data_IF_586161453054
#
_entry.id   IF_586161453054
#
_cell.length_a   1.000
_cell.length_b   1.000
_cell.length_c   1.000
_cell.angle_alpha   90.00
_cell.angle_beta   90.00
_cell.angle_gamma   90.00
#
_symmetry.space_group_name_H-M   'P 1'
#
loop_
_entity.id
_entity.type
_entity.pdbx_description
1 polymer ?
#
# COMPACT_ATOMS: atom_id res chain seq x y z
N UNK A 1 -32.41 29.68 22.61
CA UNK A 1 -31.31 29.66 21.70
C UNK A 1 -30.04 29.01 21.89
N UNK A 2 -29.88 27.21 21.75
CA UNK A 2 -29.33 27.05 20.86
C UNK A 2 -28.48 27.32 20.23
N UNK A 3 -27.22 26.41 20.50
CA UNK A 3 -26.35 26.04 19.31
C UNK A 3 -25.66 25.03 19.75
N UNK A 4 -26.15 23.52 19.58
CA UNK A 4 -25.31 22.67 19.69
C UNK A 4 -24.14 22.38 18.59
N UNK A 5 -22.97 21.83 19.09
CA UNK A 5 -22.17 21.72 18.44
C UNK A 5 -21.59 20.17 18.75
N UNK A 6 -22.13 18.84 18.61
CA UNK A 6 -21.77 17.58 17.91
C UNK A 6 -20.86 17.76 16.46
N UNK A 7 -19.23 18.09 16.94
CA UNK A 7 -18.64 17.83 16.06
C UNK A 7 -18.53 16.48 16.28
N UNK A 8 -18.96 15.41 15.04
CA UNK A 8 -18.60 14.08 15.09
C UNK A 8 -16.96 14.05 14.53
N UNK A 9 -16.52 13.24 16.04
CA UNK A 9 -15.51 12.47 15.76
C UNK A 9 -15.91 11.32 15.07
N UNK A 10 -15.77 11.59 13.42
CA UNK A 10 -15.51 10.19 13.02
C UNK A 10 -14.41 9.04 13.44
N UNK A 11 -15.43 7.74 14.05
CA UNK A 11 -14.16 6.81 14.86
C UNK A 11 -13.56 6.59 13.66
N UNK A 12 -12.38 6.78 13.56
CA UNK A 12 -10.91 6.04 12.71
C UNK A 12 -10.58 4.94 13.54
N UNK A 13 -11.76 4.00 13.48
CA UNK A 13 -11.00 2.57 14.57
C UNK A 13 -9.85 2.16 13.57
N UNK A 14 -8.87 2.18 14.57
CA UNK A 14 -7.52 1.41 13.36
C UNK A 14 -7.98 -0.18 13.46
N UNK A 15 -7.40 -1.01 12.10
CA UNK A 15 -7.46 -2.09 12.22
C UNK A 15 -6.74 -3.19 13.26
N UNK A 16 -5.98 -2.47 13.91
CA UNK A 16 -5.56 -3.01 14.75
C UNK A 16 -5.87 -2.99 16.18
N UNK A 17 -6.98 -2.17 16.14
CA UNK A 17 -8.45 -2.06 17.37
C UNK A 17 -9.39 -2.97 17.69
N UNK A 18 -9.59 -3.35 15.89
CA UNK A 18 -11.05 -4.25 16.14
C UNK A 18 -10.37 -5.68 16.66
N UNK A 19 -8.75 -6.54 16.51
CA UNK A 19 -8.42 -7.45 16.42
C UNK A 19 -8.53 -8.51 15.16
N UNK A 20 -8.52 -7.81 13.77
CA UNK A 20 -8.96 -8.20 13.08
C UNK A 20 -7.63 -8.50 11.72
N UNK A 21 -6.81 -8.16 12.06
CA UNK A 21 -5.12 -8.15 11.73
C UNK A 21 -4.39 -9.45 12.59
N UNK A 22 -4.00 -10.24 12.15
CA UNK A 22 -3.11 -11.36 12.61
C UNK A 22 -1.64 -11.59 12.20
N UNK A 23 -1.43 -10.45 11.09
CA UNK A 23 -0.29 -10.91 10.40
C UNK A 23 0.25 -11.83 10.20
N UNK A 24 -0.57 -12.53 9.53
CA UNK A 24 -0.27 -13.98 9.25
C UNK A 24 0.04 -13.70 7.93
N UNK A 25 0.62 -14.87 6.72
CA UNK A 25 0.59 -14.58 5.67
C UNK A 25 -0.57 -14.06 4.61
N UNK A 26 -1.58 -14.44 4.70
CA UNK A 26 -3.08 -14.18 4.19
C UNK A 26 -2.86 -12.34 4.36
N UNK A 27 -3.26 -11.61 5.59
CA UNK A 27 -3.45 -10.80 5.64
C UNK A 27 -2.14 -9.69 5.91
N UNK A 28 -0.88 -10.38 5.72
CA UNK A 28 0.09 -9.51 4.72
C UNK A 28 0.02 -9.53 3.59
N UNK A 29 -0.14 -10.65 2.54
CA UNK A 29 -0.66 -10.43 1.47
C UNK A 29 -2.20 -9.73 0.52
N UNK A 30 -3.05 -9.93 1.52
CA UNK A 30 -3.79 -9.00 1.18
C UNK A 30 -3.75 -7.57 1.42
N UNK A 31 -3.21 -7.18 2.49
CA UNK A 31 -2.79 -5.58 2.62
C UNK A 31 -1.52 -4.71 1.67
N UNK A 32 -1.25 -5.88 1.60
CA UNK A 32 -0.08 -5.68 -0.05
C UNK A 32 -0.74 -5.50 -0.99
N UNK A 33 -1.93 -6.36 -1.39
CA UNK A 33 -2.66 -6.11 -2.27
C UNK A 33 -3.41 -4.45 -2.53
N UNK A 34 -4.18 -4.37 -1.67
CA UNK A 34 -4.81 -3.33 -1.46
C UNK A 34 -4.08 -1.40 -1.09
N UNK A 35 -3.00 -1.72 -0.20
CA UNK A 35 -2.78 -0.89 0.41
C UNK A 35 -1.34 -0.43 -0.27
N UNK A 36 -0.74 -0.89 -1.40
CA UNK A 36 0.85 -0.90 -1.58
C UNK A 36 0.77 -0.10 -2.89
N UNK A 37 -0.48 0.10 -3.78
CA UNK A 37 -0.26 0.92 -4.40
C UNK A 37 -0.46 2.69 -3.90
N UNK A 38 -1.50 3.04 -3.24
CA UNK A 38 -1.88 4.26 -2.05
C UNK A 38 -0.69 4.94 -1.33
N UNK A 39 0.28 3.44 -0.95
CA UNK A 39 1.36 3.67 -0.12
C UNK A 39 2.37 4.70 -1.10
N UNK A 40 2.87 3.85 -2.32
CA UNK A 40 3.52 4.31 -3.02
C UNK A 40 3.32 5.97 -3.89
N UNK A 41 1.73 5.85 -4.43
CA UNK A 41 1.57 7.07 -4.82
C UNK A 41 1.68 8.19 -3.41
N UNK A 42 1.31 8.16 -2.65
CA UNK A 42 1.73 8.92 -1.11
C UNK A 42 2.99 9.34 -1.39
N UNK A 43 4.25 8.61 -1.19
CA UNK A 43 5.54 8.43 -1.31
C UNK A 43 5.84 9.21 -2.05
N UNK A 44 5.54 9.22 -3.23
CA UNK A 44 6.21 9.97 -4.74
C UNK A 44 5.55 11.19 -4.64
N UNK A 45 4.56 11.59 -4.43
CA UNK A 45 3.52 12.91 -3.93
C UNK A 45 4.73 13.07 -2.82
N UNK A 46 5.07 13.26 -1.79
CA UNK A 46 5.49 13.14 -1.02
C UNK A 46 7.00 13.86 -1.20
N UNK A 47 7.66 13.11 -1.60
CA UNK A 47 8.87 12.98 -2.36
C UNK A 47 9.27 14.27 -3.48
N UNK A 48 7.62 14.57 -4.47
CA UNK A 48 8.06 15.82 -5.45
C UNK A 48 7.94 16.93 -4.40
N UNK A 49 6.50 16.64 -3.55
CA UNK A 49 6.65 17.99 -3.26
C UNK A 49 7.91 18.84 -1.95
N UNK A 50 8.78 17.22 -1.39
CA UNK A 50 9.61 17.47 -1.14
C UNK A 50 10.68 18.30 -1.75
N UNK A 51 11.30 17.56 -2.94
CA UNK A 51 12.06 18.40 -3.95
C UNK A 51 11.59 19.64 -4.21
N UNK A 52 10.85 19.92 -4.54
CA UNK A 52 10.16 20.88 -5.17
C UNK A 52 10.40 22.59 -4.62
N UNK A 53 9.47 22.15 -2.81
CA UNK A 53 9.35 23.44 -2.37
C UNK A 53 10.85 24.00 -2.41
N UNK A 54 10.38 25.66 -1.57
CA UNK A 54 11.23 26.44 -1.95
C UNK A 54 11.35 26.53 -0.14
N UNK A 55 12.76 25.96 0.32
CA UNK A 55 12.97 26.64 1.74
C UNK A 55 13.64 28.05 1.97
N UNK A 56 13.24 29.11 2.40
CA UNK A 56 13.04 30.08 2.56
C UNK A 56 14.26 30.81 3.71
N UNK A 57 14.70 31.70 3.02
CA UNK A 57 16.15 32.20 3.58
C UNK A 57 15.89 32.46 5.11
N UNK A 58 16.57 32.38 6.27
CA UNK A 58 16.56 32.34 7.50
C UNK A 58 17.81 34.02 7.74
N UNK A 59 17.58 34.37 8.82
CA UNK A 59 18.46 35.23 9.44
C UNK A 59 19.51 34.65 10.42
N UNK A 60 19.63 33.40 10.11
CA UNK A 60 20.66 32.57 11.07
C UNK A 60 21.77 32.21 9.45
N UNK A 61 21.21 32.65 8.72
CA UNK A 61 21.86 31.80 7.06
C UNK A 61 22.00 30.58 6.92
N UNK A 62 21.21 29.64 7.69
CA UNK A 62 20.37 28.99 6.88
C UNK A 62 20.40 28.72 5.42
N UNK A 63 20.98 27.13 5.12
CA UNK A 63 20.57 26.93 3.39
C UNK A 63 18.89 27.21 2.86
N UNK A 64 18.69 27.93 2.05
CA UNK A 64 17.70 28.15 1.10
C UNK A 64 17.97 28.30 -0.23
N UNK A 65 16.57 27.70 -0.71
CA UNK A 65 16.80 27.48 -2.53
C UNK A 65 15.58 25.82 -2.05
N UNK A 66 15.78 25.15 -3.61
CA UNK A 66 14.92 24.31 -3.35
C UNK A 66 15.79 23.16 -3.47
N UNK A 67 15.54 22.11 -2.28
CA UNK A 67 16.30 21.02 -1.85
C UNK A 67 16.67 19.81 -3.30
N UNK A 68 16.63 19.81 -4.47
CA UNK A 68 16.56 18.93 -5.07
C UNK A 68 17.88 19.71 -6.17
N UNK A 69 17.72 21.03 -6.35
CA UNK A 69 18.81 21.81 -6.66
C UNK A 69 19.83 22.17 -5.80
N UNK A 70 20.04 22.19 -4.36
CA UNK A 70 21.03 22.06 -3.52
C UNK A 70 21.51 21.09 -3.47
N UNK A 71 21.24 19.81 -3.99
CA UNK A 71 21.57 18.87 -3.80
C UNK A 71 22.12 18.12 -5.15
N UNK A 72 21.91 18.71 -5.91
CA UNK A 72 22.08 17.72 -7.57
C UNK A 72 22.84 19.47 -7.98
N UNK A 73 23.17 20.20 -7.55
CA UNK A 73 24.26 21.30 -7.83
C UNK A 73 24.58 22.13 -6.65
N UNK A 74 25.64 21.72 -5.95
CA UNK A 74 25.57 22.21 -4.65
C UNK A 74 26.66 23.70 -4.64
N UNK A 75 27.69 23.54 -5.81
CA UNK A 75 27.88 24.58 -6.44
C UNK A 75 27.66 25.77 -6.61
N UNK A 76 26.47 25.83 -6.92
CA UNK A 76 25.54 27.05 -6.86
C UNK A 76 25.04 27.92 -4.98
N UNK A 77 25.36 27.23 -4.53
CA UNK A 77 24.95 27.52 -3.21
C UNK A 77 26.29 27.94 -2.55
N UNK A 78 27.31 27.95 -3.37
CA UNK A 78 29.13 27.47 -2.79
C UNK A 78 28.83 26.41 -1.51
N UNK A 79 28.63 25.17 -2.13
CA UNK A 79 28.67 24.09 -1.25
C UNK A 79 29.13 23.28 -2.02
N UNK A 80 29.80 22.44 -1.93
CA UNK A 80 30.43 20.79 -2.39
C UNK A 80 29.62 20.00 -2.04
N UNK A 81 30.03 18.90 -3.26
CA UNK A 81 28.88 17.54 -3.27
C UNK A 81 29.90 16.53 -2.34
N UNK A 82 28.93 15.86 -1.64
CA UNK A 82 29.60 14.90 -0.49
C UNK A 82 29.18 13.35 -0.67
N UNK A 83 28.48 13.44 -2.24
CA UNK A 83 28.12 11.70 -2.96
C UNK A 83 29.35 11.52 -3.02
N UNK A 84 29.23 9.87 -2.57
CA UNK A 84 30.23 9.01 -2.96
C UNK A 84 29.57 8.31 -4.39
N UNK A 85 30.59 8.57 -5.32
CA UNK A 85 30.59 8.16 -6.40
C UNK A 85 30.90 6.13 -6.26
N UNK A 86 29.47 5.66 -6.91
CA UNK A 86 29.50 4.49 -7.41
C UNK A 86 29.37 3.76 -8.31
N UNK A 87 30.19 2.82 -8.81
CA UNK A 87 30.20 2.83 -10.48
C UNK A 87 28.80 1.80 -10.21
N UNK A 88 28.65 1.82 -11.57
CA UNK A 88 27.22 1.08 -12.23
C UNK A 88 27.56 -0.38 -11.99
N UNK A 89 28.81 -0.58 -12.51
CA UNK A 89 29.03 -2.61 -12.33
C UNK A 89 28.90 -2.63 -10.93
N UNK A 90 29.43 -2.13 -9.68
CA UNK A 90 29.52 -2.34 -8.25
C UNK A 90 28.09 -2.30 -7.94
N UNK A 91 27.29 -1.43 -8.44
CA UNK A 91 25.62 -1.36 -8.04
C UNK A 91 24.98 -3.30 -8.51
N UNK A 92 25.50 -3.10 -9.82
CA UNK A 92 24.68 -4.24 -10.57
C UNK A 92 25.12 -5.81 -9.60
N UNK A 93 26.25 -5.75 -9.06
CA UNK A 93 27.11 -6.88 -8.33
C UNK A 93 26.02 -7.03 -7.22
N UNK A 94 25.73 -5.76 -6.32
CA UNK A 94 25.06 -5.77 -5.22
C UNK A 94 23.71 -6.05 -5.92
N UNK A 95 23.01 -6.02 -6.78
CA UNK A 95 21.47 -5.87 -7.48
C UNK A 95 20.56 -7.44 -6.68
N UNK A 96 20.86 -8.27 -6.05
CA UNK A 96 20.60 -9.63 -5.61
C UNK A 96 20.21 -9.26 -4.44
N UNK A 97 21.15 -8.47 -3.60
CA UNK A 97 20.91 -8.26 -1.93
C UNK A 97 19.65 -7.05 -1.54
N UNK A 98 19.10 -6.33 -3.36
CA UNK A 98 18.33 -5.22 -2.88
C UNK A 98 16.64 -6.06 -3.29
N UNK A 99 15.81 -5.61 -2.55
CA UNK A 99 14.31 -5.51 -3.13
C UNK A 99 14.32 -4.53 -3.48
N UNK A 100 13.53 -4.56 -4.66
CA UNK A 100 13.34 -3.53 -5.66
C UNK A 100 11.52 -4.18 -5.89
N UNK A 101 10.61 -2.96 -5.83
CA UNK A 101 9.29 -3.00 -6.23
C UNK A 101 9.10 -3.49 -7.80
N UNK A 102 8.14 -4.73 -7.27
CA UNK A 102 7.63 -5.25 -8.81
C UNK A 102 6.62 -4.73 -9.08
N UNK A 103 6.13 -5.19 -9.91
CA UNK A 103 4.75 -4.85 -11.30
C UNK A 103 3.49 -5.40 -9.68
N UNK A 104 3.96 -6.77 -9.26
CA UNK A 104 2.97 -7.21 -8.53
C UNK A 104 3.01 -6.81 -7.11
N UNK A 105 1.58 -6.69 -6.61
CA UNK A 105 2.30 -6.06 -5.21
C UNK A 105 2.39 -6.64 -3.84
N UNK A 106 1.63 -8.11 -4.05
CA UNK A 106 1.85 -8.90 -3.19
C UNK A 106 2.85 -10.66 -4.15
N UNK A 107 2.57 -11.55 -3.36
CA UNK A 107 2.98 -13.12 -4.08
C UNK A 107 1.95 -13.33 -5.37
N UNK A 108 2.94 -13.67 -6.32
CA UNK A 108 1.58 -13.52 -7.94
C UNK A 108 0.75 -14.45 -7.45
N UNK A 109 0.33 -15.51 -6.54
CA UNK A 109 -0.44 -16.62 -6.55
C UNK A 109 -1.61 -16.17 -5.52
N UNK A 110 -1.39 -15.17 -4.66
CA UNK A 110 -2.55 -13.79 -4.32
C UNK A 110 -2.48 -13.03 -4.70
N UNK A 111 -2.12 -12.37 -5.71
CA UNK A 111 -2.36 -11.34 -6.66
C UNK A 111 -3.35 -11.87 -8.00
N UNK A 112 -3.04 -12.99 -8.12
CA UNK A 112 -3.95 -13.66 -9.42
C UNK A 112 -5.24 -14.21 -8.06
N UNK A 113 -5.47 -14.81 -7.03
CA UNK A 113 -6.38 -15.19 -6.47
C UNK A 113 -7.43 -13.72 -5.84
N UNK A 114 -6.35 -12.81 -5.52
CA UNK A 114 -7.29 -11.40 -5.14
C UNK A 114 -7.91 -10.98 -6.24
N UNK A 115 -7.62 -11.17 -7.46
CA UNK A 115 -7.78 -10.52 -8.71
C UNK A 115 -8.84 -11.25 -9.03
N UNK A 116 -8.94 -12.44 -9.06
CA UNK A 116 -10.16 -13.05 -9.32
C UNK A 116 -11.27 -13.03 -8.45
N UNK A 117 -11.04 -12.97 -7.25
CA UNK A 117 -12.35 -12.37 -5.96
C UNK A 117 -12.67 -11.18 -6.41
N UNK A 118 -11.81 -10.27 -6.65
CA UNK A 118 -12.80 -8.93 -7.17
C UNK A 118 -13.30 -8.89 -7.81
N UNK A 119 -13.27 -9.81 -9.17
CA UNK A 119 -13.92 -10.00 -10.37
C UNK A 119 -15.53 -10.61 -10.30
N UNK A 120 -15.19 -11.77 -9.38
CA UNK A 120 -16.19 -12.27 -8.82
C UNK A 120 -17.19 -11.51 -8.04
N UNK A 121 -16.66 -10.66 -7.16
CA UNK A 121 -17.74 -9.69 -6.35
C UNK A 121 -17.97 -8.39 -7.31
N UNK A 122 -17.31 -7.95 -8.30
CA UNK A 122 -17.40 -6.89 -9.05
C UNK A 122 -17.34 -5.64 -8.02
N UNK A 123 -16.08 -5.99 -7.79
CA UNK A 123 -15.39 -4.94 -6.63
C UNK A 123 -14.17 -4.54 -7.82
N UNK A 124 -13.31 -3.07 -7.94
CA UNK A 124 -12.68 -2.86 -8.57
C UNK A 124 -11.22 -3.03 -7.63
N UNK A 125 -10.25 -4.13 -8.01
CA UNK A 125 -9.19 -4.25 -7.86
C UNK A 125 -8.34 -3.25 -7.60
N UNK A 126 -8.37 -1.90 -8.11
CA UNK A 126 -7.38 -0.69 -6.94
C UNK A 126 -8.33 0.00 -6.62
N UNK A 127 -7.77 0.32 -5.04
CA UNK A 127 -8.69 1.73 -4.46
C UNK A 127 -8.18 2.79 -4.73
N UNK A 128 -9.11 3.59 -4.75
CA UNK A 128 -8.50 5.25 -4.77
C UNK A 128 -8.58 5.42 -3.55
N UNK A 129 -8.95 5.14 -2.60
CA UNK A 129 -8.47 6.25 -1.43
C UNK A 129 -8.43 4.75 -0.12
N UNK A 130 -7.48 5.36 1.00
CA UNK A 130 -7.47 4.33 2.14
C UNK A 130 -8.82 3.99 2.71
N UNK A 131 -9.58 4.40 2.62
CA UNK A 131 -11.35 3.36 2.85
C UNK A 131 -11.31 3.32 2.30
N UNK A 132 -11.62 3.19 0.54
CA UNK A 132 -11.46 1.56 -0.31
C UNK A 132 -10.56 0.51 0.23
N UNK A 133 -9.47 1.11 0.21
CA UNK A 133 -8.13 0.10 0.42
C UNK A 133 -8.97 -0.94 1.45
N UNK A 134 -9.05 -0.17 2.78
CA UNK A 134 -9.65 -0.76 3.90
C UNK A 134 -11.37 -1.68 4.30
N UNK A 135 -12.12 -1.57 2.97
CA UNK A 135 -13.14 -1.75 2.50
C UNK A 135 -12.83 -3.66 1.81
N UNK A 136 -11.43 -3.16 0.94
CA UNK A 136 -11.26 -4.04 0.07
C UNK A 136 -10.61 -5.65 0.81
N UNK A 137 -9.60 -4.43 1.89
CA UNK A 137 -9.04 -5.86 2.69
C UNK A 137 -9.90 -6.64 3.81
N UNK A 138 -11.03 -6.24 3.78
CA UNK A 138 -12.11 -6.93 4.71
C UNK A 138 -12.90 -7.89 3.51
N UNK A 139 -13.51 -7.56 2.90
CA UNK A 139 -14.05 -8.23 1.61
C UNK A 139 -13.34 -9.53 1.27
N UNK A 140 -11.88 -8.77 0.74
CA UNK A 140 -10.96 -10.18 -0.01
C UNK A 140 -10.44 -10.72 1.57
N UNK A 141 -10.48 -10.68 2.97
CA UNK A 141 -10.21 -11.34 4.00
C UNK A 141 -11.22 -12.02 4.16
N UNK A 142 -12.72 -11.80 4.46
CA UNK A 142 -13.36 -12.52 4.50
C UNK A 142 -13.61 -13.77 3.64
N UNK A 143 -13.35 -13.80 2.57
CA UNK A 143 -13.56 -14.56 1.07
C UNK A 143 -12.62 -15.46 0.71
N UNK A 144 -11.04 -15.21 0.40
CA UNK A 144 -9.68 -15.40 0.45
C UNK A 144 -9.79 -16.10 1.73
N UNK A 145 -9.44 -15.99 3.22
CA UNK A 145 -8.86 -16.63 4.16
C UNK A 145 -9.43 -18.24 4.48
N UNK A 146 -10.95 -18.23 4.05
CA UNK A 146 -11.29 -19.50 4.12
C UNK A 146 -11.07 -20.37 3.36
N UNK A 147 -10.85 -20.23 2.04
CA UNK A 147 -10.56 -20.37 0.73
C UNK A 147 -8.92 -21.69 1.29
N UNK A 148 -8.08 -20.83 1.74
CA UNK A 148 -6.77 -21.29 2.43
C UNK A 148 -6.89 -22.18 3.62
N UNK A 149 -7.65 -22.15 4.31
CA UNK A 149 -8.04 -22.49 5.69
C UNK A 149 -8.36 -24.29 5.76
N UNK A 150 -9.29 -24.03 4.71
CA UNK A 150 -9.77 -25.67 4.64
C UNK A 150 -9.19 -26.14 4.05
N UNK A 151 -8.91 -27.67 5.25
CA UNK A 151 -8.27 -29.27 5.12
C UNK A 151 -9.03 -29.61 4.69
N UNK A 152 -8.85 -30.04 3.04
CA UNK A 152 -9.77 -30.92 1.94
C UNK A 152 -10.72 -30.09 1.38
N UNK A 153 -10.56 -29.16 1.05
CA UNK A 153 -11.51 -29.17 -0.54
C UNK A 153 -10.16 -29.55 -2.12
N UNK A 154 -9.80 -30.80 -2.22
CA UNK A 154 -9.78 -31.17 -3.07
C UNK A 154 -10.50 -30.26 -4.53
N UNK A 155 -9.20 -30.15 -5.41
CA UNK A 155 -9.99 -29.42 -6.72
C UNK A 155 -10.34 -30.77 -7.50
N UNK A 156 -12.02 -30.52 -7.80
CA UNK A 156 -12.66 -30.87 -8.21
C UNK A 156 -13.46 -29.73 -9.36
N UNK A 157 -12.69 -30.04 -10.53
CA UNK A 157 -13.43 -29.00 -11.77
C UNK A 157 -15.22 -29.51 -11.55
N UNK A 158 -15.40 -28.94 -10.92
CA UNK A 158 -17.59 -29.03 -11.67
C UNK A 158 -18.41 -28.71 -10.13
N UNK A 159 -17.96 -27.66 -9.11
CA UNK A 159 -18.61 -27.49 -7.65
C UNK A 159 -19.82 -26.72 -8.29
N UNK A 160 -21.01 -26.88 -9.20
CA UNK A 160 -21.76 -26.37 -9.66
C UNK A 160 -22.79 -26.89 -8.52
N UNK A 161 -24.32 -26.24 -7.97
CA UNK A 161 -24.72 -27.13 -6.63
C UNK A 161 -24.04 -27.84 -5.57
N UNK A 162 -24.26 -27.64 -4.09
CA UNK A 162 -25.55 -27.16 -3.70
C UNK A 162 -25.54 -26.24 -2.67
N UNK A 163 -25.76 -25.22 -2.26
CA UNK A 163 -26.10 -23.81 -0.99
C UNK A 163 -27.60 -23.70 -1.18
N UNK A 164 -28.58 -24.04 -1.84
CA UNK A 164 -29.59 -23.32 -1.85
C UNK A 164 -31.08 -24.69 -1.36
N UNK A 165 -30.52 -25.41 -0.65
CA UNK A 165 -31.35 -27.27 -0.04
C UNK A 165 -31.42 -27.29 1.49
N UNK A 166 -31.13 -26.18 2.04
CA UNK A 166 -30.77 -26.52 3.72
C UNK A 166 -32.38 -25.19 3.97
N UNK A 167 -32.37 -24.56 3.64
CA UNK A 167 -33.18 -23.61 4.36
C UNK A 167 -34.99 -23.56 3.67
N UNK A 168 -35.65 -24.90 3.49
CA UNK A 168 -37.23 -24.91 2.83
C UNK A 168 -37.67 -26.07 3.57
N UNK A 169 -38.36 -25.81 4.18
CA UNK A 169 -39.46 -26.82 4.55
C UNK A 169 -39.26 -28.33 4.95
#
# INVERSE_FOLDING_TARGET
MSKNRKSGRRNEESIEETGDYTGDFVDKHISQFCFMGLIQDELDNVLQVWNDHEIRASRRGLPSGRPRIMHDFPYLYNTSSYLSAIQSEELQQLRHLCVFRESIPCDALMFSLCCRTCQELGVDPVPLNSDKALQLYFHLRATVRPLLVLPNCITRPGAVYYCLWWYAG
#
